data_IF_775177606140
#
_entry.id   IF_775177606140
#
_cell.length_a   1.000
_cell.length_b   1.000
_cell.length_c   1.000
_cell.angle_alpha   90.00
_cell.angle_beta   90.00
_cell.angle_gamma   90.00
#
_symmetry.space_group_name_H-M   'P 1'
#
loop_
_entity.id
_entity.type
_entity.pdbx_description
1 polymer ?
#
# COMPACT_ATOMS: atom_id res chain seq x y z
N UNK A 1 23.36 47.03 -46.21
CA UNK A 1 22.79 46.57 -45.38
C UNK A 1 22.34 47.57 -44.22
N UNK A 2 21.31 47.21 -44.40
CA UNK A 2 19.92 47.94 -43.68
C UNK A 2 19.76 47.34 -42.09
N UNK A 3 20.44 47.71 -41.92
CA UNK A 3 20.42 47.67 -40.29
C UNK A 3 18.59 48.00 -39.69
N UNK A 4 18.14 47.09 -39.36
CA UNK A 4 16.39 46.86 -39.12
C UNK A 4 16.71 47.14 -37.63
N UNK A 5 15.98 47.97 -36.87
CA UNK A 5 16.18 47.97 -35.54
C UNK A 5 16.00 46.81 -34.60
N UNK A 6 15.96 46.35 -34.33
CA UNK A 6 15.19 45.50 -33.11
C UNK A 6 14.13 45.59 -32.56
N UNK A 7 12.79 44.65 -32.92
CA UNK A 7 11.36 44.51 -32.78
C UNK A 7 11.61 45.21 -31.07
N UNK A 8 10.53 46.22 -31.02
CA UNK A 8 10.43 46.13 -29.10
C UNK A 8 10.21 45.01 -28.60
N UNK A 9 10.55 44.40 -27.71
CA UNK A 9 10.08 43.34 -26.83
C UNK A 9 8.61 43.88 -26.21
N UNK A 10 7.77 43.68 -26.92
CA UNK A 10 6.54 43.44 -26.39
C UNK A 10 5.91 43.26 -25.09
N UNK A 11 6.59 43.54 -23.68
CA UNK A 11 6.14 42.74 -22.76
C UNK A 11 5.13 42.94 -22.45
N UNK A 12 4.26 41.29 -22.53
CA UNK A 12 3.15 40.84 -22.69
C UNK A 12 2.88 40.64 -21.36
N UNK A 13 2.37 42.23 -19.89
CA UNK A 13 2.14 41.90 -18.93
C UNK A 13 0.53 41.50 -18.90
N UNK A 14 -0.39 40.34 -18.50
CA UNK A 14 -1.61 40.24 -17.88
C UNK A 14 -1.45 40.63 -16.83
N UNK A 15 -2.26 41.46 -16.40
CA UNK A 15 -3.03 42.19 -14.61
C UNK A 15 -4.11 40.58 -14.68
N UNK A 16 -3.53 40.09 -13.66
CA UNK A 16 -4.07 38.76 -12.38
C UNK A 16 -5.09 39.18 -11.54
N UNK A 17 -5.82 38.90 -11.13
CA UNK A 17 -5.90 39.36 -9.98
C UNK A 17 -5.52 38.17 -9.07
N UNK A 18 -4.68 38.62 -7.82
CA UNK A 18 -4.06 37.76 -6.91
C UNK A 18 -4.82 36.87 -6.12
N UNK A 19 -5.96 37.00 -5.69
CA UNK A 19 -6.90 35.41 -5.22
C UNK A 19 -6.74 35.25 -6.48
N UNK A 20 -7.65 35.30 -7.31
CA UNK A 20 -8.34 34.52 -8.33
C UNK A 20 -7.00 33.43 -8.78
N UNK A 21 -5.77 33.98 -9.12
CA UNK A 21 -4.38 32.96 -9.15
C UNK A 21 -3.78 32.13 -8.15
N UNK A 22 -4.45 32.96 -7.07
CA UNK A 22 -3.87 31.85 -5.72
C UNK A 22 -4.90 30.74 -5.75
N UNK A 23 -6.52 31.24 -5.63
CA UNK A 23 -7.54 30.08 -5.28
C UNK A 23 -7.15 29.24 -6.61
N UNK A 24 -6.94 30.04 -8.23
CA UNK A 24 -6.71 28.58 -9.27
C UNK A 24 -5.49 27.59 -8.89
N UNK A 25 -4.38 28.48 -8.26
CA UNK A 25 -2.93 27.23 -8.55
C UNK A 25 -2.96 26.26 -7.34
N UNK A 26 -4.02 27.11 -6.08
CA UNK A 26 -4.20 26.23 -4.96
C UNK A 26 -5.11 24.88 -5.68
N UNK A 27 -6.22 25.21 -6.01
CA UNK A 27 -7.10 24.03 -6.63
C UNK A 27 -6.64 22.71 -7.41
N UNK A 28 -5.79 23.46 -8.58
CA UNK A 28 -4.43 22.71 -9.48
C UNK A 28 -3.25 22.29 -8.94
N UNK A 29 -2.78 22.38 -7.35
CA UNK A 29 -2.12 21.70 -6.87
C UNK A 29 -2.72 20.91 -5.96
N UNK A 30 -3.88 20.86 -5.16
CA UNK A 30 -4.94 20.44 -4.66
C UNK A 30 -5.71 18.93 -5.31
N UNK A 31 -5.80 19.20 -6.68
CA UNK A 31 -6.50 17.95 -7.80
C UNK A 31 -4.86 16.70 -8.05
N UNK A 32 -3.69 17.45 -8.45
CA UNK A 32 -2.73 17.21 -8.58
C UNK A 32 -2.22 16.09 -7.42
N UNK A 33 -2.51 16.95 -6.18
CA UNK A 33 -2.11 15.29 -5.02
C UNK A 33 -3.27 15.06 -4.58
N UNK A 34 -4.46 14.86 -4.91
CA UNK A 34 -4.97 14.11 -4.64
C UNK A 34 -5.38 12.82 -5.45
N UNK A 35 -5.48 12.68 -7.34
CA UNK A 35 -5.52 12.09 -7.93
C UNK A 35 -4.33 11.73 -8.68
N UNK A 36 -3.28 12.50 -8.44
CA UNK A 36 -1.53 12.13 -8.83
C UNK A 36 -1.05 11.59 -8.02
N UNK A 37 -0.99 11.54 -7.06
CA UNK A 37 -0.06 11.34 -5.28
C UNK A 37 -0.62 10.33 -4.33
N UNK A 38 -1.53 11.01 -3.73
CA UNK A 38 -1.88 10.77 -2.78
C UNK A 38 -3.08 9.19 -1.96
N UNK A 39 -3.92 9.23 -2.99
CA UNK A 39 -5.01 8.70 -3.18
C UNK A 39 -4.72 7.05 -3.97
N UNK A 40 -5.13 5.75 -3.52
CA UNK A 40 -5.46 4.75 -4.15
C UNK A 40 -6.23 4.79 -5.73
N UNK A 41 -5.97 3.95 -6.71
CA UNK A 41 -7.00 3.77 -7.61
C UNK A 41 -7.79 2.55 -6.80
N UNK A 42 -9.57 2.31 -7.45
CA UNK A 42 -9.62 1.40 -6.37
C UNK A 42 -9.58 -0.29 -7.21
N UNK A 43 -9.34 0.04 -8.60
CA UNK A 43 -9.38 -1.22 -9.59
C UNK A 43 -8.44 -2.32 -9.45
N UNK A 44 -7.11 -1.22 -9.28
CA UNK A 44 -5.78 -1.68 -9.25
C UNK A 44 -4.95 -1.87 -7.22
N UNK A 45 -5.62 -0.89 -6.70
CA UNK A 45 -4.83 -0.46 -5.33
C UNK A 45 -4.05 0.58 -5.40
N UNK A 46 -3.51 1.32 -6.44
CA UNK A 46 -2.30 1.47 -6.57
C UNK A 46 -2.18 2.89 -6.73
N UNK A 47 -1.15 3.68 -5.67
CA UNK A 47 -1.08 4.77 -6.37
C UNK A 47 -0.27 5.24 -7.58
N UNK A 48 0.39 6.31 -8.34
CA UNK A 48 1.02 6.43 -9.34
C UNK A 48 1.89 6.02 -9.24
N UNK A 49 3.05 6.00 -8.41
CA UNK A 49 4.56 5.97 -8.11
C UNK A 49 4.51 4.56 -8.23
N UNK A 50 3.78 3.93 -7.46
CA UNK A 50 3.81 2.15 -7.32
C UNK A 50 3.00 1.80 -8.57
N UNK A 51 2.17 1.83 -9.40
CA UNK A 51 1.76 2.02 -10.83
C UNK A 51 3.17 1.57 -11.47
N UNK A 52 3.72 2.73 -11.53
CA UNK A 52 4.80 3.35 -12.73
C UNK A 52 6.42 2.31 -12.40
N UNK A 53 6.43 2.07 -10.76
CA UNK A 53 7.18 1.40 -10.08
C UNK A 53 7.06 -0.63 -10.90
N UNK A 54 5.61 -1.09 -10.90
CA UNK A 54 5.58 -2.21 -10.93
C UNK A 54 5.60 -1.99 -12.25
N UNK A 55 5.50 -1.39 -13.27
CA UNK A 55 5.12 -1.40 -14.68
C UNK A 55 6.75 -1.70 -15.66
N UNK A 56 7.51 -0.47 -14.83
CA UNK A 56 8.60 0.03 -15.36
C UNK A 56 9.96 -1.69 -14.69
N UNK A 57 9.53 -2.12 -13.30
CA UNK A 57 10.19 -3.48 -13.76
C UNK A 57 9.60 -4.41 -14.29
N UNK A 58 8.53 -4.80 -15.02
CA UNK A 58 7.61 -5.42 -15.74
C UNK A 58 8.49 -5.14 -16.89
N UNK A 59 8.36 -3.93 -17.54
CA UNK A 59 8.78 -3.39 -18.99
C UNK A 59 10.60 -4.07 -18.78
N UNK A 60 11.01 -3.52 -17.60
CA UNK A 60 12.96 -3.65 -18.01
C UNK A 60 12.98 -4.94 -17.93
N UNK A 61 11.72 -6.26 -17.38
CA UNK A 61 12.72 -7.34 -17.27
C UNK A 61 12.73 -8.02 -16.39
N UNK A 62 12.55 -7.31 -15.25
CA UNK A 62 12.77 -7.88 -13.44
C UNK A 62 11.69 -8.64 -13.07
N UNK A 63 11.74 -9.84 -13.26
CA UNK A 63 10.77 -10.88 -13.12
C UNK A 63 11.44 -11.57 -12.17
N UNK A 64 10.63 -12.38 -11.10
CA UNK A 64 11.10 -13.53 -10.30
C UNK A 64 11.89 -14.54 -10.12
N UNK A 65 11.84 -14.87 -12.04
CA UNK A 65 12.23 -16.19 -12.83
C UNK A 65 13.81 -15.74 -13.19
N UNK A 66 14.14 -14.05 -13.03
CA UNK A 66 15.54 -13.78 -13.50
C UNK A 66 16.40 -13.13 -12.26
N UNK A 67 17.49 -13.24 -12.73
CA UNK A 67 18.67 -12.81 -11.72
C UNK A 67 18.25 -11.12 -10.83
N UNK A 68 18.92 -11.11 -9.66
CA UNK A 68 18.50 -9.62 -9.28
C UNK A 68 19.46 -8.82 -9.72
N UNK A 69 18.45 -7.16 -9.63
CA UNK A 69 19.12 -5.92 -10.00
C UNK A 69 19.34 -5.29 -8.76
N UNK A 70 20.22 -4.11 -8.91
CA UNK A 70 20.48 -2.77 -8.25
C UNK A 70 19.28 -2.23 -8.18
N UNK A 71 18.83 -1.99 -7.09
CA UNK A 71 17.73 -1.09 -6.59
C UNK A 71 17.61 0.21 -7.45
N UNK A 72 18.68 1.20 -7.48
CA UNK A 72 19.49 1.97 -8.59
C UNK A 72 19.26 2.01 -9.75
N UNK A 73 19.62 0.82 -10.60
CA UNK A 73 18.73 0.88 -11.83
C UNK A 73 17.28 0.72 -12.02
N UNK A 74 16.49 0.19 -11.39
CA UNK A 74 15.05 0.43 -11.33
C UNK A 74 14.48 1.79 -11.05
N UNK A 75 14.98 2.16 -9.87
CA UNK A 75 14.87 3.80 -9.50
C UNK A 75 15.46 4.35 -11.14
N UNK A 76 16.58 4.30 -11.60
CA UNK A 76 17.09 5.44 -13.00
C UNK A 76 15.88 4.82 -13.59
N UNK A 77 15.39 3.64 -13.98
CA UNK A 77 14.09 3.36 -15.00
C UNK A 77 13.13 4.53 -14.80
N UNK A 78 12.61 4.19 -13.54
CA UNK A 78 11.32 4.59 -13.46
C UNK A 78 11.50 6.02 -13.14
N UNK A 79 12.60 6.68 -12.62
CA UNK A 79 12.60 8.55 -12.44
C UNK A 79 13.31 8.64 -14.23
N UNK A 80 13.58 8.19 -15.27
CA UNK A 80 14.01 8.51 -16.34
C UNK A 80 12.91 8.34 -17.77
N UNK A 81 12.09 7.26 -16.98
CA UNK A 81 10.83 7.03 -18.14
C UNK A 81 9.29 7.61 -17.80
N UNK A 82 9.27 7.45 -16.50
CA UNK A 82 7.92 7.76 -15.68
C UNK A 82 7.63 8.17 -14.82
N UNK A 83 8.55 8.84 -14.10
CA UNK A 83 8.08 9.54 -12.79
C UNK A 83 9.18 10.75 -12.72
N UNK A 84 8.42 11.72 -13.11
CA UNK A 84 10.37 12.90 -13.05
C UNK A 84 10.17 13.58 -11.55
N UNK A 85 10.48 12.83 -10.38
CA UNK A 85 10.54 13.21 -9.18
C UNK A 85 11.98 12.33 -8.42
N UNK A 86 12.37 12.71 -7.14
CA UNK A 86 13.53 12.69 -6.60
C UNK A 86 13.48 11.18 -6.34
N UNK A 87 14.93 10.83 -6.39
CA UNK A 87 15.24 9.22 -6.17
C UNK A 87 14.77 8.94 -4.86
N UNK A 88 15.02 9.57 -4.32
CA UNK A 88 15.27 9.01 -2.73
C UNK A 88 13.13 8.47 -2.51
N UNK A 89 12.07 9.49 -3.32
CA UNK A 89 10.59 8.84 -2.83
C UNK A 89 11.00 7.71 -3.50
N UNK A 90 11.05 7.56 -4.89
CA UNK A 90 10.80 6.69 -6.01
C UNK A 90 11.89 5.31 -4.78
N UNK A 91 12.79 5.48 -4.12
CA UNK A 91 13.42 4.38 -3.76
C UNK A 91 13.05 3.99 -2.26
N UNK A 92 12.34 4.67 -1.56
CA UNK A 92 11.93 4.79 -0.15
C UNK A 92 10.42 3.78 -0.65
N UNK A 93 9.61 4.11 -1.62
CA UNK A 93 8.35 3.83 -2.45
C UNK A 93 8.68 1.86 -2.74
N UNK A 94 10.04 1.96 -3.45
CA UNK A 94 10.48 0.62 -3.89
C UNK A 94 10.59 -0.07 -2.82
N UNK A 95 11.13 0.29 -1.58
CA UNK A 95 11.60 -1.11 -0.36
C UNK A 95 10.36 -1.09 0.33
N UNK A 96 9.64 -0.33 0.18
CA UNK A 96 8.34 -0.36 1.30
C UNK A 96 7.48 -1.18 0.63
N UNK A 97 7.78 -1.27 -0.42
CA UNK A 97 6.52 -2.61 -1.35
C UNK A 97 7.48 -4.14 -1.34
N UNK A 98 8.77 -3.84 -0.85
CA UNK A 98 9.78 -5.34 -0.27
C UNK A 98 9.33 -5.57 1.17
N UNK A 99 8.96 -4.65 1.71
CA UNK A 99 8.83 -4.72 3.21
C UNK A 99 7.86 -5.26 3.72
N UNK A 100 8.09 -6.70 4.71
CA UNK A 100 6.60 -7.74 5.30
C UNK A 100 6.38 -7.26 6.53
N UNK A 101 6.87 -6.40 6.82
CA UNK A 101 5.91 -5.32 8.03
C UNK A 101 5.30 -4.19 7.77
N UNK A 102 5.21 -3.92 6.49
CA UNK A 102 4.44 -2.79 5.86
C UNK A 102 3.24 -3.48 4.41
N UNK A 103 3.79 -4.24 3.63
CA UNK A 103 2.77 -5.35 2.81
C UNK A 103 2.19 -6.58 3.35
N UNK A 104 1.32 -6.80 3.47
CA UNK A 104 0.97 -8.21 4.00
C UNK A 104 1.23 -9.06 2.92
N UNK A 105 1.36 -9.00 1.50
CA UNK A 105 1.65 -9.58 0.41
C UNK A 105 2.80 -8.81 -0.16
N UNK A 106 4.27 -8.48 -0.14
CA UNK A 106 4.85 -7.57 -1.14
C UNK A 106 4.98 -7.87 -2.28
N UNK A 107 5.23 -6.77 -3.03
CA UNK A 107 4.51 -7.01 -4.31
C UNK A 107 6.53 -7.16 -5.16
N UNK A 108 7.48 -6.73 -4.22
CA UNK A 108 8.08 -6.39 -4.65
C UNK A 108 9.75 -7.24 -3.88
N UNK A 109 10.43 -8.43 -4.56
CA UNK A 109 11.00 -9.77 -3.78
C UNK A 109 12.60 -8.43 -3.77
N UNK A 110 13.50 -8.47 -2.57
CA UNK A 110 14.73 -7.77 -1.71
C UNK A 110 15.35 -8.39 -1.70
N UNK A 111 17.10 -8.15 -1.84
CA UNK A 111 17.96 -8.98 -1.70
C UNK A 111 18.58 -8.06 -0.55
N UNK A 112 18.95 -7.83 0.51
CA UNK A 112 20.02 -6.65 1.15
C UNK A 112 19.48 -6.40 2.37
N UNK A 113 19.71 -5.08 2.76
CA UNK A 113 19.26 -4.49 3.95
C UNK A 113 18.03 -3.91 3.79
N UNK A 114 16.61 -3.92 3.67
CA UNK A 114 15.64 -3.06 3.61
C UNK A 114 14.99 -2.48 5.01
N UNK A 115 15.76 -2.05 5.84
CA UNK A 115 15.35 -1.52 7.16
C UNK A 115 14.59 -2.38 8.36
N UNK A 116 13.87 -2.18 9.07
CA UNK A 116 13.57 -2.83 9.75
C UNK A 116 12.30 -2.15 10.46
N UNK A 117 11.51 -3.02 11.16
CA UNK A 117 10.18 -2.47 11.67
C UNK A 117 10.34 -0.93 12.51
N UNK A 118 11.83 -1.11 13.25
CA UNK A 118 12.38 -0.16 14.31
C UNK A 118 12.96 1.42 13.67
N UNK A 119 13.82 1.96 13.49
CA UNK A 119 14.32 3.31 12.99
C UNK A 119 15.33 2.47 12.10
N UNK A 120 15.89 1.42 11.94
CA UNK A 120 16.51 1.30 10.77
C UNK A 120 16.17 1.72 9.46
N UNK A 121 16.70 2.22 8.24
CA UNK A 121 16.51 2.50 7.07
C UNK A 121 16.56 1.45 6.47
N UNK A 122 16.43 1.74 5.48
CA UNK A 122 16.65 0.56 4.20
C UNK A 122 18.25 1.14 3.65
N UNK A 123 19.23 0.11 3.39
CA UNK A 123 20.49 0.54 2.93
C UNK A 123 20.76 1.32 1.43
N UNK A 124 21.77 2.11 0.98
CA UNK A 124 21.14 3.00 -0.13
C UNK A 124 21.44 2.18 -1.18
N UNK A 125 20.77 2.17 -2.66
CA UNK A 125 20.21 1.65 -3.20
C UNK A 125 21.12 1.19 -4.41
N UNK A 126 22.58 1.39 -4.09
CA UNK A 126 23.61 0.78 -5.07
C UNK A 126 23.79 -0.43 -4.26
N UNK A 127 23.28 -0.90 -3.00
CA UNK A 127 23.95 -2.21 -2.44
C UNK A 127 22.35 -2.93 -2.27
N UNK A 128 21.80 -2.35 -2.33
CA UNK A 128 19.98 -3.28 -2.25
C UNK A 128 20.04 -3.66 -3.69
N UNK A 129 19.01 -4.91 -4.23
CA UNK A 129 18.82 -5.74 -4.62
C UNK A 129 17.08 -5.79 -4.84
N UNK A 130 16.62 -6.10 -6.21
CA UNK A 130 15.70 -6.11 -6.09
C UNK A 130 14.98 -7.01 -7.64
N UNK A 131 13.90 -7.81 -7.54
CA UNK A 131 13.00 -7.81 -8.33
C UNK A 131 11.38 -8.08 -8.01
N UNK A 132 10.64 -8.28 -8.83
CA UNK A 132 8.96 -8.85 -8.95
C UNK A 132 8.95 -9.46 -8.14
N UNK A 133 7.97 -9.20 -7.05
CA UNK A 133 7.65 -10.84 -6.42
C UNK A 133 6.78 -11.75 -7.17
N UNK A 134 6.09 -12.98 -7.28
CA UNK A 134 5.41 -13.66 -7.62
C UNK A 134 4.00 -13.14 -7.65
N UNK A 135 3.96 -12.66 -6.85
CA UNK A 135 2.39 -12.20 -6.64
C UNK A 135 2.10 -10.63 -7.31
N UNK A 136 3.16 -9.76 -7.74
CA UNK A 136 3.14 -8.58 -8.41
C UNK A 136 3.18 -8.99 -10.07
N UNK A 137 3.56 -10.26 -10.39
CA UNK A 137 3.14 -11.17 -11.97
C UNK A 137 1.46 -10.71 -11.93
N UNK A 138 0.74 -11.23 -11.24
CA UNK A 138 -0.86 -11.00 -11.57
C UNK A 138 -0.94 -9.91 -11.48
N UNK A 139 -0.68 -8.61 -10.72
CA UNK A 139 -1.01 -7.50 -11.30
C UNK A 139 -0.81 -7.13 -12.59
N UNK A 140 0.14 -7.50 -13.61
CA UNK A 140 0.89 -6.84 -14.84
C UNK A 140 -0.05 -8.01 -15.85
N UNK A 141 -0.29 -9.32 -15.57
CA UNK A 141 -0.59 -10.34 -16.31
C UNK A 141 -1.00 -9.94 -17.53
N UNK A 142 -1.26 -10.04 -18.72
CA UNK A 142 -1.98 -10.01 -20.16
C UNK A 142 -2.01 -8.72 -20.37
N UNK A 143 -1.20 -7.32 -19.63
CA UNK A 143 -0.88 -6.31 -20.02
C UNK A 143 -0.61 -6.14 -21.06
N UNK A 144 -0.13 -6.70 -22.45
CA UNK A 144 0.60 -6.23 -23.52
C UNK A 144 -0.38 -6.92 -24.23
N UNK A 145 -2.30 -7.81 -23.82
CA UNK A 145 -2.93 -7.66 -24.64
C UNK A 145 -4.33 -6.73 -24.67
N UNK A 146 -3.85 -5.78 -24.78
CA UNK A 146 -4.34 -4.61 -24.61
C UNK A 146 -5.74 -4.51 -23.63
N UNK A 147 -5.32 -5.34 -22.52
CA UNK A 147 -6.45 -5.51 -20.95
C UNK A 147 -6.98 -4.19 -20.33
N UNK A 148 -5.76 -3.00 -20.67
CA UNK A 148 -6.17 -1.88 -19.96
C UNK A 148 -5.88 -0.66 -20.92
N UNK A 149 -6.34 0.85 -21.02
CA UNK A 149 -5.89 1.66 -21.13
C UNK A 149 -4.35 2.18 -20.59
N UNK A 150 -3.28 2.66 -22.02
CA UNK A 150 -2.16 3.30 -21.79
C UNK A 150 -2.48 4.82 -22.24
N UNK A 151 -1.71 5.84 -21.44
CA UNK A 151 -1.47 6.83 -22.03
C UNK A 151 0.07 7.45 -21.77
N UNK A 152 0.62 8.59 -22.73
CA UNK A 152 1.41 9.27 -22.38
C UNK A 152 2.35 9.46 -21.28
N UNK A 153 3.92 8.79 -21.18
CA UNK A 153 4.29 9.53 -19.80
C UNK A 153 4.48 10.99 -20.35
N UNK A 154 5.09 11.78 -19.09
CA UNK A 154 5.55 13.11 -19.14
C UNK A 154 6.25 14.08 -20.10
N UNK A 155 6.80 13.31 -20.92
CA UNK A 155 7.15 14.14 -21.97
C UNK A 155 7.02 13.22 -23.24
N UNK A 156 5.76 12.60 -23.45
CA UNK A 156 5.36 12.08 -24.60
C UNK A 156 6.13 10.81 -25.08
N UNK A 157 7.01 10.79 -24.70
CA UNK A 157 8.10 9.63 -25.74
C UNK A 157 7.60 7.71 -24.92
N UNK A 158 7.16 7.83 -24.16
CA UNK A 158 7.21 6.52 -23.45
C UNK A 158 5.38 6.23 -23.24
N UNK A 159 4.77 5.01 -23.11
CA UNK A 159 3.30 4.71 -22.35
C UNK A 159 3.48 4.51 -21.14
N UNK A 160 2.19 4.69 -20.40
CA UNK A 160 2.23 3.95 -19.27
C UNK A 160 0.63 3.45 -19.41
N UNK A 161 0.72 2.49 -18.41
CA UNK A 161 -0.80 2.32 -18.10
C UNK A 161 -1.47 3.10 -17.07
N UNK A 162 -2.56 3.42 -17.09
CA UNK A 162 -3.61 4.47 -16.67
C UNK A 162 -3.78 3.39 -14.92
N UNK A 163 -4.67 2.05 -15.72
CA UNK A 163 -4.50 1.00 -14.34
C UNK A 163 -3.63 -0.22 -14.78
N UNK A 164 -3.63 -1.17 -13.58
CA UNK A 164 -2.79 -2.50 -14.17
C UNK A 164 -3.93 -3.58 -14.06
N UNK A 165 -4.03 -4.63 -14.85
CA UNK A 165 -5.27 -5.38 -15.00
C UNK A 165 -5.11 -6.52 -13.50
N UNK A 166 -4.56 -6.42 -12.38
CA UNK A 166 -4.64 -6.31 -11.38
C UNK A 166 -5.43 -7.92 -10.54
N UNK A 167 -5.16 -9.05 -11.53
CA UNK A 167 -6.02 -10.05 -10.98
C UNK A 167 -6.46 -10.43 -9.97
N UNK A 168 -6.16 -9.94 -8.32
CA UNK A 168 -6.56 -10.19 -7.33
C UNK A 168 -6.70 -8.45 -6.96
N UNK A 169 -7.64 -8.45 -5.89
CA UNK A 169 -8.35 -7.03 -4.99
C UNK A 169 -7.11 -6.65 -4.47
N UNK A 170 -5.77 -5.75 -4.83
CA UNK A 170 -4.97 -5.56 -4.16
C UNK A 170 -5.45 -4.44 -3.15
N UNK A 171 -6.21 -3.99 -3.74
CA UNK A 171 -6.54 -2.27 -2.39
C UNK A 171 -7.41 -3.00 -0.80
N UNK A 172 -7.60 -4.07 -1.38
CA UNK A 172 -8.41 -4.70 -0.04
C UNK A 172 -6.94 -5.67 0.88
N UNK A 173 -6.32 -6.66 -0.34
CA UNK A 173 -5.40 -7.38 0.43
C UNK A 173 -4.30 -6.49 1.18
N UNK A 174 -3.91 -5.55 0.44
CA UNK A 174 -2.44 -4.75 0.75
C UNK A 174 -2.99 -3.60 1.61
N UNK A 175 -4.15 -2.85 1.48
CA UNK A 175 -4.66 -1.68 1.86
C UNK A 175 -3.83 -0.77 1.42
N UNK A 176 -4.31 0.58 1.47
CA UNK A 176 -3.56 1.75 1.43
C UNK A 176 -3.75 3.01 2.56
N UNK A 177 -2.60 4.12 2.65
CA UNK A 177 -2.33 4.94 3.33
C UNK A 177 -1.76 6.09 2.82
N UNK A 178 -2.40 7.07 2.80
CA UNK A 178 -2.00 8.46 1.86
C UNK A 178 -2.59 9.87 2.55
N UNK A 179 -1.98 10.71 2.56
CA UNK A 179 -2.56 12.26 2.88
C UNK A 179 -2.49 12.85 2.11
N UNK A 180 -3.81 13.69 1.78
CA UNK A 180 -3.58 14.40 0.49
C UNK A 180 -4.24 16.09 1.06
N UNK A 181 -4.78 16.88 0.03
CA UNK A 181 -5.51 18.14 0.50
C UNK A 181 -6.86 17.88 0.88
N UNK A 182 -7.17 18.20 2.29
CA UNK A 182 -8.78 18.03 2.76
C UNK A 182 -9.05 16.47 3.01
N UNK A 183 -7.90 15.28 2.64
CA UNK A 183 -9.01 14.29 3.21
C UNK A 183 -7.62 13.24 2.93
N UNK A 184 -7.80 12.34 3.63
CA UNK A 184 -6.95 11.30 4.04
C UNK A 184 -7.46 9.91 3.61
N UNK A 185 -6.25 8.66 3.33
CA UNK A 185 -7.13 7.55 3.00
C UNK A 185 -6.11 6.73 3.81
N UNK A 186 -6.87 5.44 5.02
CA UNK A 186 -6.13 4.52 5.08
C UNK A 186 -7.29 3.66 5.74
N UNK A 187 -7.14 2.43 4.70
CA UNK A 187 -7.51 1.00 4.10
C UNK A 187 -6.78 0.21 4.77
N UNK A 188 -7.60 -0.63 5.68
CA UNK A 188 -6.43 -2.00 6.65
C UNK A 188 -6.81 -3.12 5.56
N UNK A 189 -5.31 -4.05 5.58
CA UNK A 189 -4.80 -5.22 5.02
C UNK A 189 -6.19 -6.04 5.72
N UNK A 190 -6.22 -6.93 4.43
CA UNK A 190 -7.01 -8.34 4.57
C UNK A 190 -6.40 -9.75 4.01
N UNK A 191 -6.64 -10.66 4.15
CA UNK A 191 -6.30 -11.83 4.14
C UNK A 191 -6.75 -12.44 2.76
N UNK A 192 -6.07 -12.45 1.91
CA UNK A 192 -6.21 -13.30 0.57
C UNK A 192 -7.23 -14.03 0.24
N UNK A 193 -7.89 -15.54 1.07
CA UNK A 193 -8.51 -16.28 1.10
C UNK A 193 -9.67 -15.65 1.21
N UNK A 194 -10.02 -15.09 2.13
CA UNK A 194 -11.29 -14.66 2.99
C UNK A 194 -12.18 -13.48 2.01
N UNK A 195 -11.14 -12.67 1.06
CA UNK A 195 -11.25 -11.76 0.10
C UNK A 195 -11.51 -12.20 -0.89
N UNK A 196 -10.89 -13.55 -1.11
CA UNK A 196 -11.56 -14.31 -2.17
C UNK A 196 -12.65 -14.83 -2.19
N UNK A 197 -13.20 -15.58 -1.36
CA UNK A 197 -14.18 -16.25 -0.85
C UNK A 197 -15.45 -15.25 -0.51
N UNK A 198 -14.90 -14.00 -0.47
CA UNK A 198 -16.28 -12.91 -0.46
C UNK A 198 -16.37 -12.67 -2.14
N UNK A 199 -15.32 -12.94 -2.63
CA UNK A 199 -15.27 -12.15 -4.48
C UNK A 199 -16.34 -13.47 -5.17
N UNK A 200 -15.52 -14.87 -4.85
CA UNK A 200 -16.36 -15.96 -5.15
C UNK A 200 -18.15 -15.88 -4.93
N UNK A 201 -18.55 -15.37 -3.45
CA UNK A 201 -19.38 -15.18 -3.10
C UNK A 201 -21.01 -14.13 -4.50
N UNK A 202 -20.10 -13.47 -4.51
CA UNK A 202 -20.64 -12.20 -5.18
C UNK A 202 -20.99 -12.21 -6.67
N UNK A 203 -19.74 -13.37 -7.63
CA UNK A 203 -19.79 -13.64 -9.20
C UNK A 203 -21.35 -14.93 -8.57
N UNK A 204 -21.07 -15.80 -8.08
CA UNK A 204 -22.23 -16.73 -7.86
C UNK A 204 -23.51 -16.53 -7.64
N UNK A 205 -23.73 -15.12 -7.17
CA UNK A 205 -25.44 -14.33 -6.86
C UNK A 205 -24.98 -12.94 -7.40
N UNK A 206 -25.21 -12.23 -8.92
CA UNK A 206 -24.75 -11.54 -9.48
C UNK A 206 -25.77 -10.59 -9.15
N UNK A 207 -27.08 -10.98 -9.22
CA UNK A 207 -28.33 -10.59 -8.61
C UNK A 207 -28.39 -9.79 -7.50
N UNK A 208 -28.07 -10.57 -6.52
CA UNK A 208 -27.80 -9.67 -5.21
C UNK A 208 -28.21 -9.00 -4.97
N UNK A 209 -28.72 -8.25 -4.00
CA UNK A 209 -28.69 -6.40 -3.49
C UNK A 209 -27.43 -6.10 -2.59
N UNK A 210 -27.11 -4.73 -2.99
CA UNK A 210 -25.76 -4.00 -1.86
C UNK A 210 -25.89 -4.82 -0.52
N UNK A 211 -27.20 -4.57 0.34
CA UNK A 211 -27.27 -4.44 1.40
C UNK A 211 -26.88 -6.63 1.72
N UNK A 212 -27.77 -7.21 0.66
CA UNK A 212 -27.21 -9.10 1.01
C UNK A 212 -25.43 -9.16 0.67
N UNK A 213 -24.86 -8.46 -0.46
CA UNK A 213 -23.52 -8.22 -0.90
C UNK A 213 -22.72 -8.26 0.09
N UNK A 214 -23.12 -7.26 0.92
CA UNK A 214 -22.02 -6.40 2.20
C UNK A 214 -22.40 -7.49 3.56
N UNK A 215 -23.43 -8.08 3.36
CA UNK A 215 -23.60 -9.27 4.73
C UNK A 215 -22.97 -10.31 4.29
N UNK A 216 -22.76 -10.84 3.08
CA UNK A 216 -22.10 -11.88 2.56
C UNK A 216 -20.43 -11.79 2.76
N UNK A 217 -20.01 -10.29 2.67
CA UNK A 217 -18.67 -9.78 2.34
C UNK A 217 -18.21 -9.93 4.06
N UNK A 218 -18.85 -9.19 4.68
CA UNK A 218 -18.62 -9.17 6.26
C UNK A 218 -18.40 -10.25 7.02
N UNK A 219 -19.45 -11.52 6.77
CA UNK A 219 -19.78 -13.22 6.95
C UNK A 219 -18.27 -13.64 6.63
N UNK A 220 -17.34 -12.86 5.41
CA UNK A 220 -16.54 -13.88 4.96
C UNK A 220 -15.14 -13.13 5.12
N UNK A 221 -14.84 -12.24 5.77
CA UNK A 221 -14.43 -10.89 5.85
C UNK A 221 -13.91 -10.67 7.35
N UNK A 222 -13.99 -11.35 8.40
CA UNK A 222 -14.01 -11.16 9.40
C UNK A 222 -13.55 -9.78 10.13
N UNK A 223 -12.43 -9.53 9.63
CA UNK A 223 -11.69 -8.54 10.22
C UNK A 223 -10.15 -8.46 9.27
N UNK A 224 -9.66 -6.80 9.37
CA UNK A 224 -8.20 -6.60 9.05
C UNK A 224 -6.92 -7.74 9.43
N UNK A 225 -6.71 -8.03 8.58
CA UNK A 225 -5.49 -8.71 8.35
C UNK A 225 -3.98 -8.32 8.33
N UNK A 226 -3.34 -7.39 9.61
CA UNK A 226 -2.52 -7.07 9.83
C UNK A 226 -0.93 -7.42 9.33
N UNK A 227 0.41 -7.05 8.70
CA UNK A 227 1.54 -8.17 8.30
C UNK A 227 1.97 -8.45 9.86
N UNK A 228 1.95 -7.28 10.60
CA UNK A 228 2.72 -7.65 12.54
C UNK A 228 2.26 -8.71 13.11
N UNK A 229 0.59 -9.04 12.68
CA UNK A 229 -0.35 -9.49 13.93
C UNK A 229 -1.03 -8.62 14.82
N UNK A 230 -0.47 -9.39 15.81
CA UNK A 230 -1.46 -8.93 17.05
C UNK A 230 -3.00 -8.97 17.24
N UNK A 231 -3.21 -8.95 18.25
CA UNK A 231 -4.79 -8.52 18.52
C UNK A 231 -5.67 -7.75 18.02
N UNK A 232 -6.91 -8.14 17.43
CA UNK A 232 -7.92 -6.54 17.28
C UNK A 232 -8.72 -6.84 18.44
N UNK A 233 -9.28 -6.39 19.18
CA UNK A 233 -9.74 -5.87 20.33
C UNK A 233 -11.45 -5.49 20.55
N UNK A 234 -12.65 -6.01 20.20
CA UNK A 234 -13.75 -5.96 19.83
C UNK A 234 -14.31 -5.77 18.33
N UNK A 235 -15.25 -5.85 18.21
CA UNK A 235 -15.71 -5.82 16.74
C UNK A 235 -16.15 -4.30 16.40
N UNK A 236 -17.20 -3.70 16.88
CA UNK A 236 -17.76 -2.52 16.38
C UNK A 236 -16.85 -1.59 15.57
N UNK A 237 -15.73 -1.60 15.50
CA UNK A 237 -14.95 -0.54 14.74
C UNK A 237 -14.75 -1.31 13.44
N UNK A 238 -14.59 -2.50 13.32
CA UNK A 238 -14.79 -3.58 11.91
C UNK A 238 -16.07 -3.26 11.25
N UNK A 239 -17.29 -3.54 12.04
CA UNK A 239 -18.70 -3.42 11.64
C UNK A 239 -18.83 -1.76 11.43
N UNK A 240 -18.50 -0.83 11.75
CA UNK A 240 -17.90 0.27 11.70
C UNK A 240 -17.44 0.37 10.00
N UNK A 241 -16.40 0.24 10.04
CA UNK A 241 -15.27 0.65 9.04
C UNK A 241 -16.17 -0.04 7.91
N UNK A 242 -16.45 -1.52 7.77
CA UNK A 242 -17.34 -1.93 6.46
C UNK A 242 -18.30 -1.67 5.95
N UNK A 243 -19.64 -1.41 6.78
CA UNK A 243 -20.76 -0.31 6.37
C UNK A 243 -20.75 1.20 5.72
N UNK A 244 -19.54 1.90 6.74
CA UNK A 244 -19.29 3.06 6.23
C UNK A 244 -18.36 3.80 5.71
N UNK A 245 -17.34 2.60 5.81
CA UNK A 245 -15.88 3.38 5.37
C UNK A 245 -15.39 4.10 6.14
N UNK A 246 -16.00 4.15 7.24
CA UNK A 246 -15.00 5.07 8.73
C UNK A 246 -15.01 3.88 9.83
N UNK A 247 -13.98 3.40 10.42
CA UNK A 247 -14.23 2.61 12.07
C UNK A 247 -12.90 3.52 12.77
N UNK A 248 -12.69 2.77 13.72
CA UNK A 248 -11.76 2.74 14.56
C UNK A 248 -11.44 1.34 15.13
N UNK A 249 -10.32 0.41 14.67
CA UNK A 249 -10.11 -0.81 15.07
C UNK A 249 -9.19 -0.45 15.55
N UNK A 250 -9.48 -1.32 17.20
CA UNK A 250 -8.33 -1.46 18.75
C UNK A 250 -7.01 -2.61 18.55
N UNK A 251 -6.26 -2.20 18.21
CA UNK A 251 -4.60 -3.48 18.02
C UNK A 251 -4.48 -3.08 19.66
N UNK A 252 -4.16 -4.49 20.01
CA UNK A 252 -3.47 -4.44 20.90
C UNK A 252 -2.14 -5.51 20.65
N UNK A 253 -1.37 -5.33 21.41
CA UNK A 253 0.40 -5.85 21.25
C UNK A 253 -0.30 -7.43 21.57
N UNK A 254 0.28 -8.34 21.59
CA UNK A 254 0.39 -9.86 22.15
C UNK A 254 1.71 -10.24 22.58
N UNK A 255 1.65 -10.70 23.98
CA UNK A 255 3.09 -10.40 24.70
C UNK A 255 2.61 -12.13 25.95
N UNK A 256 4.22 -12.40 25.98
CA UNK A 256 4.18 -13.74 26.83
C UNK A 256 4.85 -13.08 28.49
N UNK A 257 4.14 -13.55 29.29
CA UNK A 257 4.52 -13.57 30.69
C UNK A 257 5.83 -14.77 30.93
N UNK A 258 6.79 -14.21 30.98
CA UNK A 258 8.42 -14.84 31.41
C UNK A 258 8.53 -14.71 32.94
N UNK A 259 9.28 -15.97 33.24
CA UNK A 259 10.57 -15.83 34.21
C UNK A 259 12.06 -15.96 33.60
N UNK A 260 12.71 -14.72 34.38
CA UNK A 260 14.60 -14.72 34.20
C UNK A 260 15.22 -16.22 35.28
N UNK A 261 16.51 -16.50 34.55
CA UNK A 261 16.89 -17.16 35.57
C UNK A 261 17.31 -16.58 37.08
N UNK A 262 17.25 -15.39 36.97
CA UNK A 262 17.00 -15.03 38.54
C UNK A 262 15.63 -14.74 39.14
N UNK A 263 14.73 -15.26 38.79
CA UNK A 263 13.43 -15.14 39.24
C UNK A 263 12.74 -13.84 39.22
N UNK A 264 13.04 -12.87 38.17
CA UNK A 264 12.38 -11.80 37.72
C UNK A 264 11.00 -12.09 36.75
N UNK A 265 10.62 -11.25 36.46
CA UNK A 265 9.18 -11.32 35.97
C UNK A 265 9.37 -10.59 34.54
N UNK A 266 9.25 -11.37 33.54
CA UNK A 266 9.76 -10.57 32.31
C UNK A 266 7.79 -10.30 31.55
N UNK A 267 7.58 -9.12 31.15
CA UNK A 267 6.79 -9.37 29.78
C UNK A 267 7.71 -9.27 28.39
N UNK A 268 7.11 -10.35 27.94
CA UNK A 268 7.88 -10.51 26.76
C UNK A 268 6.78 -9.86 25.36
N UNK A 269 6.76 -8.60 24.81
CA UNK A 269 6.22 -8.39 23.44
C UNK A 269 6.81 -9.28 22.18
N UNK A 270 5.93 -10.00 21.90
CA UNK A 270 5.97 -10.53 20.16
C UNK A 270 5.41 -10.22 18.89
N UNK A 271 4.31 -9.72 19.07
CA UNK A 271 3.94 -8.74 18.27
C UNK A 271 3.15 -7.67 18.21
N UNK A 272 3.77 -6.68 17.76
CA UNK A 272 3.01 -5.11 17.93
C UNK A 272 1.90 -4.77 16.73
N UNK A 273 1.09 -4.07 17.30
CA UNK A 273 0.02 -3.04 16.90
C UNK A 273 0.52 -2.68 15.43
N UNK A 274 0.23 -2.73 14.17
CA UNK A 274 0.72 -2.43 12.88
C UNK A 274 0.71 -1.20 13.27
N UNK A 275 2.16 -0.66 12.50
CA UNK A 275 3.04 1.22 12.03
C UNK A 275 3.27 1.48 13.27
N UNK A 276 3.48 0.66 14.69
CA UNK A 276 4.05 0.91 15.78
C UNK A 276 5.44 0.71 15.62
N UNK A 277 6.10 1.66 15.85
CA UNK A 277 7.85 1.31 16.06
C UNK A 277 8.41 0.86 17.11
N UNK A 278 9.24 0.26 17.15
CA UNK A 278 9.56 -0.92 18.57
C UNK A 278 10.40 0.02 19.44
N UNK A 279 11.11 0.83 18.53
CA UNK A 279 12.72 1.90 19.31
C UNK A 279 11.72 3.16 19.65
N UNK A 280 10.58 3.43 19.33
CA UNK A 280 10.17 4.63 19.62
C UNK A 280 8.97 4.60 21.46
N UNK A 281 8.61 3.34 20.99
CA UNK A 281 7.70 2.74 21.48
C UNK A 281 8.57 2.32 23.25
N UNK A 282 10.13 1.87 22.94
CA UNK A 282 10.53 1.68 23.95
C UNK A 282 11.20 2.75 24.76
N UNK A 283 11.35 3.88 24.44
CA UNK A 283 11.49 5.13 24.37
C UNK A 283 10.52 5.49 24.81
N UNK A 284 9.34 5.83 24.77
CA UNK A 284 8.05 5.96 25.57
C UNK A 284 8.01 5.47 26.70
N UNK A 285 8.11 3.97 26.97
CA UNK A 285 7.91 3.18 28.11
C UNK A 285 9.25 3.82 28.74
N UNK A 286 10.44 4.03 28.74
CA UNK A 286 11.36 4.66 29.70
C UNK A 286 10.99 6.17 30.02
N UNK A 287 10.50 6.98 29.03
CA UNK A 287 9.59 7.92 29.94
C UNK A 287 9.30 7.89 31.27
N UNK A 288 8.07 7.39 30.38
CA UNK A 288 6.82 6.85 32.01
C UNK A 288 7.39 6.67 32.91
N UNK A 289 8.42 5.53 32.45
CA UNK A 289 9.08 5.19 34.46
C UNK A 289 9.90 6.37 34.84
N UNK A 290 10.60 6.85 34.06
CA UNK A 290 11.67 8.12 34.61
C UNK A 290 10.48 9.34 35.22
N UNK A 291 9.00 9.57 34.04
CA UNK A 291 8.17 10.79 34.91
C UNK A 291 7.52 10.24 36.12
N UNK A 292 7.60 8.95 36.23
CA UNK A 292 6.70 8.17 37.93
C UNK A 292 5.43 7.44 37.36
N UNK A 293 4.85 7.60 36.07
CA UNK A 293 3.93 7.95 35.25
C UNK A 293 3.57 6.47 35.77
N UNK A 294 4.62 5.09 35.19
CA UNK A 294 4.49 3.92 35.36
C UNK A 294 5.59 3.38 35.93
N UNK A 295 5.31 2.42 37.32
CA UNK A 295 5.67 1.97 38.23
C UNK A 295 6.07 0.44 38.33
N UNK A 296 7.19 -0.29 38.67
CA UNK A 296 7.17 -1.78 38.74
C UNK A 296 8.02 -1.78 37.35
N UNK A 297 8.69 -0.91 36.60
CA UNK A 297 9.62 -1.42 35.51
C UNK A 297 10.86 -1.25 35.95
N UNK A 298 11.60 -2.50 35.84
CA UNK A 298 13.35 -2.41 35.93
C UNK A 298 14.25 -1.96 34.79
N UNK A 299 14.15 -2.61 33.65
CA UNK A 299 14.86 -2.36 32.49
C UNK A 299 13.65 -2.82 31.19
N UNK A 300 14.30 -2.65 29.82
CA UNK A 300 13.73 -2.42 28.97
C UNK A 300 14.67 -3.03 27.52
N UNK A 301 14.92 -4.04 26.86
CA UNK A 301 15.66 -4.33 26.08
C UNK A 301 15.23 -5.43 24.90
N UNK A 302 15.55 -4.32 23.65
CA UNK A 302 15.16 -5.35 22.61
C UNK A 302 16.16 -6.38 21.83
N UNK A 303 14.92 -7.55 21.94
CA UNK A 303 16.36 -9.15 21.75
C UNK A 303 15.33 -9.69 20.53
N UNK A 304 14.78 -8.56 19.54
CA UNK A 304 14.24 -8.76 18.46
C UNK A 304 15.77 -9.15 17.49
N UNK A 305 15.69 -10.05 16.49
CA UNK A 305 16.05 -10.58 15.21
C UNK A 305 15.38 -11.34 13.99
N UNK A 306 16.27 -11.33 13.05
CA UNK A 306 15.74 -12.23 12.12
C UNK A 306 15.47 -13.25 12.66
N UNK A 307 16.03 -14.25 13.15
CA UNK A 307 15.56 -15.72 13.76
C UNK A 307 14.41 -15.66 14.68
N UNK A 308 14.53 -14.79 15.57
CA UNK A 308 13.67 -14.97 16.79
C UNK A 308 12.10 -14.20 16.18
N UNK A 309 12.26 -12.84 15.35
CA UNK A 309 11.37 -12.17 15.44
C UNK A 309 11.01 -11.02 16.24
N UNK A 310 9.91 -10.36 16.23
CA UNK A 310 9.94 -9.32 17.33
C UNK A 310 10.07 -9.74 18.84
N UNK A 311 10.80 -9.44 19.65
CA UNK A 311 10.95 -9.73 21.50
C UNK A 311 11.46 -8.45 22.11
N UNK A 312 10.57 -7.44 22.29
CA UNK A 312 10.88 -6.41 22.93
C UNK A 312 10.41 -6.91 24.85
N UNK A 313 11.21 -7.36 25.07
CA UNK A 313 11.75 -7.46 26.67
C UNK A 313 11.54 -6.31 27.65
N UNK A 314 10.47 -6.17 28.49
CA UNK A 314 10.32 -5.52 29.96
C UNK A 314 10.56 -6.14 30.78
N UNK A 315 11.60 -5.73 32.07
CA UNK A 315 11.61 -6.18 33.17
C UNK A 315 11.14 -5.87 34.08
N UNK A 316 10.22 -6.83 34.94
CA UNK A 316 9.73 -5.63 36.20
C UNK A 316 10.55 -6.20 37.49
N UNK A 317 10.08 -5.18 38.47
CA UNK A 317 10.61 -5.11 39.46
C UNK A 317 9.96 -6.31 40.24
N UNK A 318 10.58 -6.87 41.67
CA UNK A 318 10.50 -7.96 42.30
C UNK A 318 8.94 -7.65 42.99
N UNK A 319 8.60 -6.72 43.21
CA UNK A 319 7.31 -6.83 43.93
C UNK A 319 6.16 -6.05 42.79
N UNK A 320 6.40 -5.78 41.46
CA UNK A 320 5.73 -5.18 40.94
C UNK A 320 4.56 -6.83 40.48
N UNK A 321 3.07 -5.77 40.69
CA UNK A 321 2.10 -6.76 40.11
C UNK A 321 2.21 -6.77 38.61
N UNK A 322 2.54 -7.81 37.62
CA UNK A 322 2.71 -8.23 36.04
C UNK A 322 1.07 -7.48 35.36
N UNK A 323 0.54 -7.90 36.02
CA UNK A 323 -0.94 -7.11 35.50
C UNK A 323 -1.66 -6.18 35.26
N UNK A 324 -1.32 -5.33 36.70
CA UNK A 324 -1.16 -3.90 36.82
C UNK A 324 -0.36 -3.39 36.00
N UNK A 325 0.86 -3.76 35.85
CA UNK A 325 2.10 -3.02 34.93
C UNK A 325 1.57 -2.76 33.41
N UNK A 326 1.14 -4.16 32.83
CA UNK A 326 0.91 -4.45 31.29
C UNK A 326 -0.77 -3.41 31.26
N UNK A 327 -1.77 -3.34 32.59
CA UNK A 327 -2.76 -2.50 32.03
C UNK A 327 -2.36 -1.01 32.13
N UNK A 328 -1.64 -0.73 32.78
CA UNK A 328 -0.85 0.58 32.76
C UNK A 328 0.03 0.79 31.50
N UNK A 329 0.40 -0.34 30.75
CA UNK A 329 1.54 -0.29 29.34
C UNK A 329 0.23 -0.23 28.22
N UNK A 330 -0.52 -0.53 28.63
CA UNK A 330 -1.76 -1.05 27.57
C UNK A 330 -2.38 0.78 27.53
N UNK A 331 -2.54 1.43 28.87
CA UNK A 331 -3.29 2.58 28.75
C UNK A 331 -2.55 3.64 28.00
N UNK A 332 -1.06 3.79 28.24
CA UNK A 332 -0.22 4.90 28.40
C UNK A 332 0.65 4.42 27.09
N UNK A 333 0.52 3.70 26.54
CA UNK A 333 1.62 3.29 25.39
C UNK A 333 0.92 2.79 24.05
N UNK A 334 1.92 3.10 22.81
CA UNK A 334 1.33 1.99 21.83
C UNK A 334 1.24 0.35 21.85
N UNK A 335 1.27 -0.24 22.42
CA UNK A 335 0.75 -1.16 23.07
C UNK A 335 -0.71 -1.83 22.99
N UNK A 336 -1.14 -0.79 23.13
CA UNK A 336 -2.68 -0.57 22.10
C UNK A 336 -2.75 0.60 21.52
N UNK A 337 -3.37 -0.04 20.47
CA UNK A 337 -3.22 1.05 19.01
C UNK A 337 -4.15 1.48 19.05
N UNK A 338 -4.92 2.65 17.96
CA UNK A 338 -6.45 2.71 17.25
C UNK A 338 -5.75 3.03 15.98
N UNK A 339 -6.19 1.73 14.95
CA UNK A 339 -6.28 2.20 13.58
C UNK A 339 -7.64 2.75 13.04
N UNK A 340 -7.33 4.12 13.03
CA UNK A 340 -8.51 4.59 11.82
C UNK A 340 -8.80 4.38 10.92
N UNK A 341 -9.58 3.35 10.15
CA UNK A 341 -9.92 3.04 9.12
C UNK A 341 -10.60 4.68 8.50
N UNK A 342 -9.82 4.62 7.23
CA UNK A 342 -10.83 5.39 6.30
C UNK A 342 -10.68 5.48 4.94
N UNK A 343 -12.03 4.75 4.56
CA UNK A 343 -11.92 3.53 3.17
C UNK A 343 -11.97 4.14 1.67
N UNK A 344 -11.12 5.49 1.68
CA UNK A 344 -11.11 6.30 0.72
C UNK A 344 -10.49 6.15 -0.62
N UNK A 345 -10.84 5.86 -1.43
CA UNK A 345 -10.33 5.56 -2.90
C UNK A 345 -11.31 6.58 -4.13
N UNK A 346 -10.24 6.47 -5.21
CA UNK A 346 -10.69 6.93 -6.51
C UNK A 346 -11.48 6.41 -7.06
N UNK A 347 -12.46 6.51 -7.83
CA UNK A 347 -13.57 5.69 -8.72
C UNK A 347 -13.44 6.94 -10.07
N UNK A 348 -13.01 6.19 -10.82
CA UNK A 348 -13.01 7.37 -12.39
C UNK A 348 -12.39 9.32 -11.73
N UNK A 349 -11.26 8.66 -11.13
CA UNK A 349 -10.75 9.83 -10.73
C UNK A 349 -11.02 10.93 -9.82
N UNK A 350 -12.27 10.27 -8.94
CA UNK A 350 -13.17 11.13 -7.64
C UNK A 350 -12.81 10.42 -6.18
N UNK A 351 -12.72 10.99 -5.33
CA UNK A 351 -12.78 10.09 -4.17
C UNK A 351 -14.40 10.12 -3.57
N UNK A 352 -13.88 8.44 -3.29
CA UNK A 352 -15.27 8.20 -2.68
C UNK A 352 -14.69 7.21 -1.21
N UNK A 353 -15.89 7.50 -0.37
CA UNK A 353 -15.62 6.79 0.65
C UNK A 353 -16.09 5.02 0.52
N UNK A 354 -15.91 4.36 0.42
CA UNK A 354 -16.25 3.03 0.18
C UNK A 354 -16.74 2.08 1.24
N UNK A 355 -18.08 1.25 0.97
CA UNK A 355 -18.53 0.14 1.91
C UNK A 355 -17.43 -1.31 1.37
N UNK A 356 -17.12 -1.94 2.47
CA UNK A 356 -16.61 -3.71 1.75
C UNK A 356 -17.23 -3.88 0.46
N UNK A 357 -18.36 -4.21 0.42
CA UNK A 357 -18.93 -4.55 -0.93
C UNK A 357 -18.78 -3.80 -2.32
N UNK A 358 -18.48 -2.46 -2.38
CA UNK A 358 -18.32 -1.49 -2.95
C UNK A 358 -16.54 -1.70 -3.29
N UNK A 359 -15.88 -1.97 -3.06
CA UNK A 359 -14.20 -2.60 -3.30
C UNK A 359 -14.55 -3.48 -4.05
N UNK A 360 -15.26 -4.93 -3.43
CA UNK A 360 -15.44 -6.12 -4.51
C UNK A 360 -16.18 -5.61 -5.82
N UNK A 361 -17.02 -5.01 -5.84
CA UNK A 361 -17.67 -4.99 -7.03
C UNK A 361 -17.26 -4.34 -8.10
N UNK A 362 -16.40 -2.98 -7.54
CA UNK A 362 -15.61 -2.29 -8.63
C UNK A 362 -14.23 -2.99 -8.84
N UNK A 363 -13.82 -4.17 -8.11
CA UNK A 363 -12.80 -4.87 -8.61
C UNK A 363 -12.76 -6.15 -9.68
N UNK A 364 -14.21 -6.26 -9.65
CA UNK A 364 -15.24 -7.53 -10.20
C UNK A 364 -15.50 -7.00 -11.61
N UNK A 365 -15.72 -5.75 -11.69
CA UNK A 365 -16.30 -4.60 -13.22
C UNK A 365 -15.00 -4.71 -13.61
N UNK A 366 -14.15 -4.32 -13.03
CA UNK A 366 -12.49 -4.42 -13.95
C UNK A 366 -12.34 -5.68 -14.49
N UNK A 367 -12.16 -6.44 -13.76
CA UNK A 367 -11.96 -7.64 -14.30
C UNK A 367 -12.37 -8.76 -15.09
N UNK A 368 -13.94 -8.07 -15.19
CA UNK A 368 -14.80 -8.23 -16.54
C UNK A 368 -14.27 -7.75 -17.71
N UNK A 369 -14.06 -6.58 -17.64
CA UNK A 369 -13.48 -5.42 -18.90
C UNK A 369 -12.30 -5.95 -19.33
N UNK A 370 -11.20 -6.60 -18.47
CA UNK A 370 -9.60 -6.98 -18.75
C UNK A 370 -10.06 -8.30 -19.47
N UNK A 371 -10.90 -9.33 -19.10
CA UNK A 371 -11.19 -10.19 -19.75
C UNK A 371 -11.82 -10.32 -20.83
N UNK A 372 -12.74 -9.18 -21.34
CA UNK A 372 -13.46 -8.91 -22.30
C UNK A 372 -12.44 -8.03 -23.72
N UNK A 373 -11.59 -7.13 -23.04
CA UNK A 373 -10.51 -6.87 -23.84
C UNK A 373 -9.29 -7.74 -24.18
N UNK A 374 -9.01 -8.66 -23.27
CA UNK A 374 -7.72 -9.44 -23.50
C UNK A 374 -8.65 -10.39 -24.37
N UNK A 375 -9.42 -11.18 -24.42
CA UNK A 375 -10.25 -12.24 -25.11
C UNK A 375 -10.77 -11.79 -26.32
N UNK A 376 -10.98 -10.23 -26.97
CA UNK A 376 -11.06 -10.10 -28.03
C UNK A 376 -9.78 -9.32 -28.94
N UNK A 377 -9.19 -8.96 -28.31
CA UNK A 377 -7.19 -9.15 -28.71
C UNK A 377 -7.24 -10.20 -29.43
N UNK A 378 -7.14 -11.55 -28.41
CA UNK A 378 -6.86 -13.15 -29.15
C UNK A 378 -7.43 -13.08 -29.64
N UNK A 379 -9.08 -12.83 -30.13
CA UNK A 379 -9.61 -13.24 -31.01
C UNK A 379 -9.28 -12.62 -32.35
N UNK A 380 -8.91 -11.12 -32.05
CA UNK A 380 -8.88 -10.42 -33.77
C UNK A 380 -7.26 -10.82 -34.23
N UNK A 381 -6.47 -11.09 -33.25
CA UNK A 381 -5.06 -12.07 -33.65
C UNK A 381 -5.09 -13.53 -34.59
N UNK A 382 -6.32 -14.27 -33.85
CA UNK A 382 -6.33 -15.50 -34.38
C UNK A 382 -7.02 -15.51 -36.18
N UNK A 383 -7.92 -14.11 -35.56
CA UNK A 383 -8.06 -14.16 -36.93
C UNK A 383 -7.62 -13.60 -38.10
N UNK A 384 -7.13 -12.46 -37.34
CA UNK A 384 -5.66 -12.24 -38.91
C UNK A 384 -5.04 -13.79 -38.72
N UNK A 385 -4.33 -14.48 -38.21
CA UNK A 385 -3.76 -15.46 -38.70
C UNK A 385 -4.52 -16.38 -39.34
N UNK A 386 -5.77 -16.39 -39.04
CA UNK A 386 -7.12 -17.40 -40.33
C UNK A 386 -6.98 -16.71 -41.19
N UNK A 387 -7.11 -15.12 -41.50
CA UNK A 387 -6.70 -14.90 -42.86
C UNK A 387 -5.50 -14.94 -43.85
N UNK A 388 -4.77 -15.33 -43.26
CA UNK A 388 -3.05 -15.23 -44.03
C UNK A 388 -3.33 -16.61 -44.31
N UNK A 389 -3.59 -17.78 -43.81
CA UNK A 389 -3.47 -19.04 -44.07
C UNK A 389 -4.50 -19.43 -44.79
N UNK A 390 -6.08 -19.00 -45.01
CA UNK A 390 -6.90 -19.18 -46.02
C UNK A 390 -6.03 -18.35 -47.07
N UNK A 391 -5.55 -17.49 -47.16
CA UNK A 391 -4.72 -16.88 -48.57
C UNK A 391 -3.57 -18.27 -49.04
N UNK A 392 -2.98 -18.62 -47.72
CA UNK A 392 -2.20 -19.53 -48.46
C UNK A 392 -2.41 -20.45 -49.07
N UNK A 393 -3.80 -21.10 -48.53
CA UNK A 393 -4.24 -22.59 -49.75
C UNK A 393 -4.75 -21.91 -50.81
N UNK A 394 -5.35 -20.97 -50.97
CA UNK A 394 -6.23 -20.88 -52.49
C UNK A 394 -4.93 -20.68 -53.38
N UNK A 395 -3.50 -19.80 -52.30
CA UNK A 395 -2.50 -19.95 -53.62
C UNK A 395 -1.81 -21.46 -54.06
#
# INVERSE_FOLDING_TARGET
MTDLPPEPITDRRELVDLQDEIQKSYLDYAMSVIVGRALPEVRDGLKPVHRRILYAMYDGGYRPDRGWNKCARVVGDVMGQYHPHGDTAIYDTLARLAQPWVMRYPLVAGQGNFGSPGNDKAAAMRYTECRMAPLAMEMVRDITENAVDFKPNYDGKEQEPVVLPSRFPNLLVNGSTGIAVGMATNIPTHNLREVASAVQWSLENPDAPAEELLEAAIARIPGPDFPNGALIVGRRGIDDAYRTGRGSVIMRAVLDIEEDKAGRTLLVVTELPHMVNPDNLALKIAELVTTGKINGIADIRDDSSARTGQRLVIVLKRDAQPRVVLNNLYKHTQLQETFGCNMLALVDDVPRTLRLDQFISYWIAHQIEVIQRRTQHRLDDAQARAHIYRGLVIA
#
